data_IF_837725008353
#
_entry.id   IF_837725008353
#
_cell.length_a   1.000
_cell.length_b   1.000
_cell.length_c   1.000
_cell.angle_alpha   90.00
_cell.angle_beta   90.00
_cell.angle_gamma   90.00
#
_symmetry.space_group_name_H-M   'P 1'
#
loop_
_entity.id
_entity.type
_entity.pdbx_description
1 polymer ?
#
# COMPACT_ATOMS: atom_id res chain seq x y z
N UNK A 1 -8.44 -71.51 43.53
CA UNK A 1 -8.74 -70.30 43.70
C UNK A 1 -7.53 -69.08 42.75
N UNK A 2 -6.84 -69.65 41.65
CA UNK A 2 -5.91 -69.09 40.81
C UNK A 2 -6.25 -67.80 39.92
N UNK A 3 -7.77 -68.54 39.28
CA UNK A 3 -8.21 -67.98 38.10
C UNK A 3 -8.55 -66.11 38.33
N UNK A 4 -8.78 -66.17 39.43
CA UNK A 4 -9.49 -64.92 39.67
C UNK A 4 -8.10 -63.99 39.93
N UNK A 5 -7.05 -64.12 40.22
CA UNK A 5 -5.90 -62.83 40.42
C UNK A 5 -5.75 -62.78 39.17
N UNK A 6 -5.49 -64.43 38.20
CA UNK A 6 -5.05 -63.87 36.97
C UNK A 6 -6.23 -62.65 36.03
N UNK A 7 -6.99 -62.94 36.29
CA UNK A 7 -8.45 -61.92 35.86
C UNK A 7 -7.93 -60.47 36.35
N UNK A 8 -7.71 -60.13 37.23
CA UNK A 8 -7.70 -59.02 38.25
C UNK A 8 -6.47 -58.50 37.80
N UNK A 9 -5.28 -59.06 37.28
CA UNK A 9 -3.91 -58.58 36.44
C UNK A 9 -3.96 -58.30 35.26
N UNK A 10 -4.91 -58.69 34.94
CA UNK A 10 -5.06 -58.93 33.14
C UNK A 10 -6.05 -57.19 33.15
N UNK A 11 -6.89 -56.87 33.86
CA UNK A 11 -8.03 -56.07 34.22
C UNK A 11 -7.17 -54.49 33.82
N UNK A 12 -6.23 -54.58 35.00
CA UNK A 12 -5.02 -53.60 35.65
C UNK A 12 -4.15 -53.63 34.35
N UNK A 13 -3.75 -54.13 33.48
CA UNK A 13 -2.74 -54.09 32.43
C UNK A 13 -3.54 -53.10 31.31
N UNK A 14 -4.55 -54.02 31.28
CA UNK A 14 -5.77 -53.45 29.99
C UNK A 14 -6.08 -51.67 30.19
N UNK A 15 -6.71 -51.75 31.43
CA UNK A 15 -7.00 -50.16 31.85
C UNK A 15 -5.83 -49.05 32.22
N UNK A 16 -4.65 -49.86 32.57
CA UNK A 16 -3.35 -48.60 32.32
C UNK A 16 -2.92 -48.46 30.70
N UNK A 17 -2.86 -49.63 29.82
CA UNK A 17 -2.91 -49.42 28.61
C UNK A 17 -3.48 -48.33 27.76
N UNK A 18 -4.99 -48.40 28.16
CA UNK A 18 -5.93 -47.50 27.50
C UNK A 18 -5.65 -46.11 27.85
N UNK A 19 -5.48 -45.92 29.35
CA UNK A 19 -5.21 -44.28 29.83
C UNK A 19 -3.78 -43.89 29.18
N UNK A 20 -2.57 -44.82 29.10
CA UNK A 20 -1.51 -44.19 28.31
C UNK A 20 -1.80 -43.82 26.92
N UNK A 21 -2.73 -44.56 26.04
CA UNK A 21 -2.64 -44.15 25.00
C UNK A 21 -4.05 -42.98 25.04
N UNK A 22 -4.23 -42.78 25.77
CA UNK A 22 -5.25 -41.39 25.76
C UNK A 22 -4.04 -40.42 26.32
N UNK A 23 -3.49 -40.52 27.36
CA UNK A 23 -2.18 -39.51 27.70
C UNK A 23 -1.31 -39.30 26.23
N UNK A 24 -0.82 -39.68 25.30
CA UNK A 24 -0.44 -39.41 24.67
C UNK A 24 -0.93 -38.51 23.07
N UNK A 25 -1.53 -37.87 23.71
CA UNK A 25 -2.25 -36.35 23.18
C UNK A 25 -1.72 -36.47 21.79
N UNK A 26 -2.78 -36.34 21.09
CA UNK A 26 -2.39 -35.44 19.52
C UNK A 26 -1.51 -34.26 19.64
N UNK A 27 -0.37 -34.40 18.74
CA UNK A 27 0.69 -33.18 18.81
C UNK A 27 0.02 -32.45 17.76
N UNK A 28 -0.47 -31.15 18.60
CA UNK A 28 -1.04 -29.95 17.48
C UNK A 28 0.17 -29.86 16.25
N UNK A 29 -0.52 -30.15 15.62
CA UNK A 29 0.63 -29.48 14.37
C UNK A 29 0.74 -27.80 14.34
N UNK A 30 1.62 -27.34 14.81
CA UNK A 30 1.83 -26.06 14.90
C UNK A 30 1.93 -25.55 13.46
N UNK A 31 0.70 -25.06 12.60
CA UNK A 31 1.03 -25.17 11.04
C UNK A 31 2.29 -23.56 11.54
N UNK A 32 3.00 -23.83 11.53
CA UNK A 32 4.11 -22.62 10.94
C UNK A 32 3.92 -21.88 9.45
N UNK A 33 2.41 -21.10 9.50
CA UNK A 33 2.96 -19.50 8.79
C UNK A 33 4.54 -19.44 8.64
N UNK A 34 5.02 -19.12 7.61
CA UNK A 34 6.14 -18.54 7.34
C UNK A 34 5.31 -17.03 7.36
N UNK A 35 6.95 -16.27 8.16
CA UNK A 35 6.17 -14.90 8.26
C UNK A 35 6.04 -14.37 6.75
N UNK A 36 4.55 -13.64 6.16
CA UNK A 36 4.57 -12.52 5.40
C UNK A 36 5.84 -11.70 5.57
N UNK A 37 6.47 -11.74 4.33
CA UNK A 37 7.74 -10.99 4.32
C UNK A 37 6.44 -9.63 3.85
N UNK A 38 6.49 -8.34 4.30
CA UNK A 38 5.79 -7.55 4.22
C UNK A 38 6.65 -6.53 3.05
N UNK A 39 6.08 -5.80 2.24
CA UNK A 39 7.13 -5.52 1.06
C UNK A 39 6.56 -3.95 1.30
N UNK A 40 7.94 -3.08 1.09
CA UNK A 40 7.21 -2.36 0.81
C UNK A 40 6.34 -1.37 -0.01
N UNK A 41 5.74 -0.17 0.14
CA UNK A 41 4.40 0.11 -0.33
C UNK A 41 5.86 1.61 -1.24
N UNK A 42 5.17 1.53 -2.37
CA UNK A 42 5.78 2.36 -3.65
C UNK A 42 4.94 3.36 -4.14
N UNK A 43 5.13 4.65 -4.34
CA UNK A 43 4.35 5.75 -5.42
C UNK A 43 5.40 6.01 -6.48
N UNK A 44 4.27 6.33 -7.63
CA UNK A 44 5.19 7.17 -8.78
C UNK A 44 4.37 7.88 -9.64
N UNK A 45 4.89 8.56 -9.73
CA UNK A 45 4.25 9.55 -10.69
C UNK A 45 4.41 9.37 -12.14
N UNK A 46 3.37 9.27 -13.24
CA UNK A 46 3.50 8.51 -14.29
C UNK A 46 3.57 9.31 -15.16
N UNK A 47 2.57 10.71 -15.50
CA UNK A 47 2.67 11.50 -16.12
C UNK A 47 1.69 12.67 -15.84
N UNK A 48 1.80 13.92 -16.33
CA UNK A 48 1.24 15.22 -16.41
C UNK A 48 0.63 15.58 -17.43
N UNK A 49 -0.87 15.15 -18.13
CA UNK A 49 -1.09 15.54 -19.73
C UNK A 49 -2.43 16.86 -19.15
N UNK A 50 -2.55 17.64 -20.36
CA UNK A 50 -3.52 18.31 -20.73
C UNK A 50 -4.99 17.62 -20.56
N UNK A 51 -6.15 17.92 -20.26
CA UNK A 51 -7.29 16.94 -20.19
C UNK A 51 -7.73 17.22 -21.47
N UNK A 52 -8.59 16.42 -21.76
CA UNK A 52 -8.91 15.76 -23.71
C UNK A 52 -10.29 16.72 -23.21
N UNK A 53 -10.19 17.86 -24.30
CA UNK A 53 -11.43 18.48 -24.24
C UNK A 53 -12.40 17.92 -24.93
N UNK A 54 -13.33 17.43 -24.15
CA UNK A 54 -14.57 16.70 -24.33
C UNK A 54 -15.68 17.82 -25.05
N UNK A 55 -16.02 18.20 -26.20
CA UNK A 55 -16.58 18.99 -26.99
C UNK A 55 -17.59 19.07 -26.55
N UNK A 56 -18.32 19.32 -25.33
CA UNK A 56 -19.35 20.23 -25.06
C UNK A 56 -19.11 21.39 -24.44
N UNK A 57 -19.92 22.39 -23.65
CA UNK A 57 -20.31 24.17 -23.63
C UNK A 57 -19.50 23.99 -22.05
N UNK A 58 -18.97 22.82 -21.29
CA UNK A 58 -18.14 23.02 -20.44
C UNK A 58 -16.41 22.99 -20.90
N UNK A 59 -16.45 22.65 -22.22
CA UNK A 59 -14.89 22.42 -22.89
C UNK A 59 -13.86 24.20 -21.92
N UNK A 60 -14.38 25.32 -22.13
CA UNK A 60 -14.31 26.58 -21.95
C UNK A 60 -13.51 26.62 -20.73
N UNK A 61 -14.13 25.73 -19.51
CA UNK A 61 -13.11 25.69 -18.20
C UNK A 61 -12.04 24.60 -18.43
N UNK A 62 -12.27 23.12 -19.18
CA UNK A 62 -11.54 22.00 -19.19
C UNK A 62 -10.56 22.46 -20.05
N UNK A 63 -10.21 23.60 -20.61
CA UNK A 63 -9.03 24.16 -21.58
C UNK A 63 -7.53 23.98 -20.79
N UNK A 64 -7.85 24.26 -19.82
CA UNK A 64 -6.73 24.81 -18.35
C UNK A 64 -6.45 23.52 -17.72
N UNK A 65 -7.81 22.47 -17.49
CA UNK A 65 -7.21 21.11 -16.98
C UNK A 65 -6.03 20.12 -17.34
N UNK A 66 -5.18 20.15 -16.00
CA UNK A 66 -4.22 18.86 -16.35
C UNK A 66 -4.78 17.54 -15.42
N UNK A 67 -4.17 16.58 -16.29
CA UNK A 67 -4.83 14.88 -15.52
C UNK A 67 -3.24 14.29 -14.75
N UNK A 68 -3.24 13.98 -13.73
CA UNK A 68 -1.81 13.70 -12.84
C UNK A 68 -2.25 12.28 -12.71
N UNK A 69 -1.83 11.23 -13.34
CA UNK A 69 -1.29 9.96 -13.54
C UNK A 69 -0.55 9.45 -12.52
N UNK A 70 -0.77 8.18 -11.40
CA UNK A 70 0.09 7.89 -10.96
C UNK A 70 0.11 6.22 -10.93
N UNK A 71 0.88 5.66 -10.25
CA UNK A 71 0.75 4.43 -9.78
C UNK A 71 1.35 3.88 -8.79
N UNK A 72 0.59 3.07 -7.70
CA UNK A 72 1.12 2.49 -6.78
C UNK A 72 1.53 0.75 -6.32
N UNK A 73 2.25 0.24 -5.93
CA UNK A 73 2.48 -1.26 -5.81
C UNK A 73 2.34 -1.33 -4.13
N UNK A 74 2.35 -1.98 -3.89
CA UNK A 74 1.74 -2.91 -1.99
C UNK A 74 1.72 -1.77 -1.36
N UNK A 75 0.19 -0.78 -1.88
CA UNK A 75 -0.80 -0.11 -1.40
C UNK A 75 -1.87 -0.76 -1.00
N UNK A 76 -1.98 -0.19 0.47
CA UNK A 76 -3.45 -0.80 0.77
C UNK A 76 -4.39 -0.14 0.15
N UNK A 77 -5.52 -0.75 -0.19
CA UNK A 77 -6.80 -0.23 -0.88
C UNK A 77 -7.66 0.90 -0.51
N UNK A 78 -7.41 1.21 0.88
CA UNK A 78 -8.34 2.10 1.60
C UNK A 78 -7.10 3.62 2.16
N UNK A 79 -5.92 3.26 1.65
CA UNK A 79 -5.30 4.27 1.82
C UNK A 79 -4.81 5.77 0.53
N UNK A 80 -4.67 6.90 0.78
CA UNK A 80 -4.92 7.77 -0.11
C UNK A 80 -3.35 8.22 -0.80
N UNK A 81 -3.04 9.28 -1.27
CA UNK A 81 -1.98 9.76 -1.58
C UNK A 81 -2.02 10.82 -1.72
N UNK A 82 -1.02 11.69 -1.34
CA UNK A 82 -0.56 13.07 -1.74
C UNK A 82 0.11 13.35 -2.69
N UNK A 83 -0.50 14.76 -3.32
CA UNK A 83 -0.20 15.43 -4.59
C UNK A 83 0.61 16.88 -4.26
N UNK A 84 1.42 17.31 -4.72
CA UNK A 84 2.50 17.91 -4.15
C UNK A 84 2.73 18.76 -5.91
N UNK A 85 2.49 19.80 -5.99
CA UNK A 85 3.14 20.76 -7.07
C UNK A 85 4.59 21.29 -6.25
N UNK A 86 5.60 20.51 -6.93
CA UNK A 86 6.84 21.25 -6.94
C UNK A 86 7.75 21.93 -7.49
N UNK A 87 8.81 22.60 -7.29
CA UNK A 87 9.60 23.51 -8.09
C UNK A 87 10.83 22.91 -8.08
N UNK A 88 11.67 22.45 -9.05
CA UNK A 88 13.02 22.35 -9.11
C UNK A 88 14.27 23.53 -8.80
N UNK A 89 15.36 23.27 -8.14
CA UNK A 89 16.08 24.62 -7.73
C UNK A 89 17.79 24.02 -7.58
N UNK A 90 17.86 22.94 -8.01
CA UNK A 90 18.92 22.53 -8.35
C UNK A 90 19.16 21.30 -9.54
N UNK A 91 19.72 21.40 -10.27
CA UNK A 91 20.38 19.91 -11.12
C UNK A 91 21.80 19.12 -10.59
N UNK A 92 22.04 19.60 -9.67
CA UNK A 92 23.08 18.90 -9.11
C UNK A 92 24.04 19.12 -7.54
N UNK A 93 23.83 18.20 -6.64
CA UNK A 93 22.46 17.79 -6.43
C UNK A 93 20.98 17.92 -7.07
N UNK A 94 20.45 17.12 -7.88
CA UNK A 94 19.29 17.52 -8.09
C UNK A 94 17.97 17.64 -6.68
N UNK A 95 17.33 18.67 -7.00
CA UNK A 95 16.38 18.89 -5.48
C UNK A 95 15.26 20.20 -6.21
N UNK A 96 14.47 19.90 -5.28
CA UNK A 96 13.07 20.27 -5.49
C UNK A 96 12.57 21.23 -4.20
N UNK A 97 12.23 22.20 -4.49
CA UNK A 97 11.31 22.41 -3.16
C UNK A 97 9.67 22.63 -3.28
N UNK A 98 8.82 22.23 -2.23
CA UNK A 98 7.24 22.44 -2.18
C UNK A 98 6.66 23.51 -2.71
N UNK A 99 6.20 23.73 -3.47
CA UNK A 99 5.42 25.10 -4.08
C UNK A 99 4.08 25.09 -3.35
N UNK A 100 3.27 24.17 -3.45
CA UNK A 100 1.94 24.06 -2.87
C UNK A 100 1.21 22.42 -3.06
N UNK A 101 0.58 21.87 -2.08
CA UNK A 101 -0.35 20.75 -1.90
C UNK A 101 -1.66 20.78 -3.03
N UNK A 102 -1.65 20.19 -3.51
CA UNK A 102 -2.38 19.90 -4.60
C UNK A 102 -4.10 19.34 -4.54
N UNK A 103 -3.50 18.32 -3.43
CA UNK A 103 -4.48 17.14 -2.81
C UNK A 103 -3.54 16.45 -1.77
N UNK A 104 -4.34 16.33 -0.56
CA UNK A 104 -3.89 15.44 0.53
C UNK A 104 -4.78 14.39 0.65
N UNK A 105 -4.50 13.29 1.22
CA UNK A 105 -4.93 11.87 1.12
C UNK A 105 -6.28 11.55 0.14
N UNK A 106 -6.10 12.17 -0.83
CA UNK A 106 -7.05 11.30 -2.37
C UNK A 106 -6.71 10.43 -2.51
N UNK A 107 -8.07 9.98 -2.74
CA UNK A 107 -8.33 8.36 -3.59
C UNK A 107 -7.28 7.79 -4.13
N UNK A 108 -6.78 6.39 -3.82
CA UNK A 108 -5.92 6.14 -5.10
C UNK A 108 -6.47 4.76 -6.44
N UNK A 109 -6.83 5.98 -6.87
CA UNK A 109 -7.04 5.54 -7.85
C UNK A 109 -6.72 5.41 -9.45
N UNK A 110 -5.63 6.42 -9.03
CA UNK A 110 -4.75 6.23 -9.97
C UNK A 110 -4.23 7.80 -10.71
N UNK A 111 -5.63 8.51 -11.02
CA UNK A 111 -6.00 9.76 -11.75
C UNK A 111 -6.32 10.93 -10.61
N UNK A 112 -5.95 12.40 -11.02
CA UNK A 112 -6.60 13.40 -10.68
C UNK A 112 -6.46 14.49 -11.40
N UNK A 113 -7.68 15.03 -11.54
CA UNK A 113 -7.69 16.54 -12.03
C UNK A 113 -7.17 17.69 -11.29
N UNK A 114 -6.28 18.29 -12.01
CA UNK A 114 -5.85 19.68 -11.34
C UNK A 114 -5.57 21.01 -12.35
N UNK A 115 -6.54 21.88 -11.51
CA UNK A 115 -6.69 23.40 -12.61
C UNK A 115 -4.99 24.29 -12.19
N UNK A 116 -4.34 24.69 -12.72
CA UNK A 116 -3.16 25.43 -12.61
C UNK A 116 -3.78 27.10 -12.39
N UNK A 117 -3.64 27.78 -11.20
CA UNK A 117 -4.04 29.00 -10.83
C UNK A 117 -3.61 29.94 -11.91
N UNK A 118 -4.51 31.12 -11.83
CA UNK A 118 -4.34 32.61 -12.91
C UNK A 118 -3.29 32.92 -12.62
N UNK A 119 -2.49 32.59 -14.24
CA UNK A 119 -1.51 33.41 -14.01
C UNK A 119 0.38 32.42 -13.48
N UNK A 120 -0.71 31.17 -12.73
CA UNK A 120 0.48 30.07 -12.87
C UNK A 120 1.63 29.70 -13.66
N UNK A 121 2.77 30.10 -13.68
CA UNK A 121 3.94 29.65 -14.99
C UNK A 121 4.13 28.09 -14.95
N UNK A 122 3.60 27.02 -15.49
CA UNK A 122 3.70 25.77 -15.52
C UNK A 122 5.56 25.08 -16.18
N UNK A 123 5.79 26.33 -16.50
CA UNK A 123 7.58 26.10 -17.25
C UNK A 123 8.65 25.44 -16.40
N UNK A 124 8.19 25.49 -14.76
CA UNK A 124 9.21 25.21 -14.22
C UNK A 124 9.07 24.47 -12.84
N UNK A 125 7.78 24.09 -12.73
CA UNK A 125 6.59 23.06 -11.87
C UNK A 125 7.02 21.86 -12.68
N UNK A 126 6.86 21.21 -11.38
CA UNK A 126 6.51 19.35 -11.13
C UNK A 126 5.69 19.05 -10.39
N UNK A 127 4.62 17.44 -11.02
CA UNK A 127 4.09 17.25 -9.91
C UNK A 127 4.96 16.21 -9.19
N UNK A 128 4.30 15.74 -8.26
CA UNK A 128 5.56 14.82 -7.09
C UNK A 128 3.89 14.05 -6.26
N UNK A 129 3.67 12.96 -6.40
CA UNK A 129 3.06 11.98 -5.99
C UNK A 129 3.77 11.02 -5.44
N UNK A 130 3.39 11.33 -3.38
CA UNK A 130 3.87 11.05 -2.61
C UNK A 130 2.65 10.19 -1.77
N UNK A 131 3.50 9.08 -0.64
CA UNK A 131 2.91 8.42 0.25
C UNK A 131 1.81 9.70 0.87
N UNK A 132 0.36 8.79 1.37
CA UNK A 132 -0.22 9.39 2.43
C UNK A 132 0.64 9.66 3.90
N UNK A 133 -0.06 11.11 4.53
CA UNK A 133 0.73 11.07 5.63
C UNK A 133 -0.11 10.67 7.11
N UNK A 134 -1.60 10.44 6.17
CA UNK A 134 -2.63 9.99 7.25
C UNK A 134 -2.50 8.15 7.76
N UNK A 135 -1.73 7.67 6.92
CA UNK A 135 -1.45 6.06 7.18
C UNK A 135 -0.37 5.66 7.23
N UNK A 136 -0.14 4.32 8.60
CA UNK A 136 1.04 3.38 8.86
C UNK A 136 0.92 2.51 7.39
N UNK A 137 2.53 2.58 6.93
CA UNK A 137 2.85 1.53 6.24
C UNK A 137 3.86 0.48 6.91
N UNK A 138 3.75 -0.65 7.57
CA UNK A 138 4.23 -1.41 8.37
C UNK A 138 5.95 -1.50 7.45
N UNK A 139 5.91 -2.32 6.37
CA UNK A 139 7.05 -1.71 5.52
C UNK A 139 7.55 -0.67 5.12
N UNK A 140 7.21 0.25 5.59
CA UNK A 140 7.72 1.70 4.91
C UNK A 140 7.04 1.61 3.34
N UNK A 141 6.94 3.31 3.18
CA UNK A 141 6.38 3.75 2.34
C UNK A 141 7.69 4.81 1.23
N UNK A 142 7.69 4.56 -0.04
CA UNK A 142 8.89 5.20 -0.86
C UNK A 142 8.43 5.47 -1.89
N UNK A 143 8.74 6.67 -2.63
CA UNK A 143 9.03 7.25 -4.51
C UNK A 143 9.88 6.56 -5.00
N UNK A 144 9.01 5.90 -5.75
CA UNK A 144 9.83 4.95 -7.18
C UNK A 144 10.35 5.86 -8.51
N UNK A 145 9.57 6.92 -8.11
CA UNK A 145 9.84 8.07 -9.66
C UNK A 145 10.47 9.29 -9.10
N UNK A 146 11.22 10.03 -10.12
CA UNK A 146 11.32 11.52 -9.67
C UNK A 146 10.02 12.22 -9.94
N UNK A 147 9.95 13.27 -9.20
CA UNK A 147 8.97 14.16 -9.76
C UNK A 147 8.75 14.55 -11.60
N UNK A 148 7.34 15.00 -12.17
CA UNK A 148 6.97 14.87 -13.54
C UNK A 148 6.91 16.44 -13.90
N UNK A 149 7.42 16.73 -14.87
CA UNK A 149 7.26 17.96 -15.28
C UNK A 149 6.18 18.57 -15.94
N UNK A 150 5.73 19.50 -15.21
CA UNK A 150 4.00 20.26 -15.89
C UNK A 150 4.56 20.54 -17.56
N UNK A 151 4.12 19.83 -18.42
CA UNK A 151 4.19 20.09 -20.02
C UNK A 151 2.80 20.99 -20.32
#
# INVERSE_FOLDING_TARGET
MNNIKYFVIVLVVVALGFVFWNYKGTDKEVVVVPPVVEQPATVSTVSVLDAANSGGTAAAINASSKTINWKTTNYPSDVGVNINLVRKVSDSPKTFELVRVLATDTPNDGQEAWVPGKGEKTDDLYIEVTCSGTSEFNAGCSLASEPVKVN
#
